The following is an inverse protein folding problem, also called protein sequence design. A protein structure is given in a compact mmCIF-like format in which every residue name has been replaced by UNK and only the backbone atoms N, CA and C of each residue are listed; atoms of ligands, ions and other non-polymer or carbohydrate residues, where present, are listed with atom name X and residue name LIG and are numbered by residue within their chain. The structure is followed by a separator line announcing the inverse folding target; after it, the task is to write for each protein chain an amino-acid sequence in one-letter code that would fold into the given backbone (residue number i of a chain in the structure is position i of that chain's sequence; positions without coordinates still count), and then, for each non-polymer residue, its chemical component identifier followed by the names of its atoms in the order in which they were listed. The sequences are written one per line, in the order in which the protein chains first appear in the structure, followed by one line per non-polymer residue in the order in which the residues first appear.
data_IF_471667081687
#
_entry.id   IF_471667081687
#
_cell.length_a   1.000
_cell.length_b   1.000
_cell.length_c   1.000
_cell.angle_alpha   90.00
_cell.angle_beta   90.00
_cell.angle_gamma   90.00
#
_symmetry.space_group_name_H-M   'P 1'
#
loop_
_entity.id
_entity.type
_entity.pdbx_description
1 polymer ?
#
# COMPACT_ATOMS: atom_id res chain seq x y z
N UNK A 1 -15.69 -16.31 -1.56
CA UNK A 1 -14.57 -16.76 -1.79
C UNK A 1 -12.98 -16.74 -1.02
N UNK A 2 -12.58 -17.97 -0.84
CA UNK A 2 -11.98 -18.32 0.85
C UNK A 2 -11.19 -17.14 1.18
N UNK A 3 -10.48 -16.83 0.28
CA UNK A 3 -9.70 -15.87 0.71
C UNK A 3 -9.80 -14.30 0.74
N UNK A 4 -10.93 -14.15 0.12
CA UNK A 4 -11.54 -12.62 0.29
C UNK A 4 -11.99 -12.53 1.56
N UNK A 5 -12.71 -14.17 2.11
CA UNK A 5 -13.52 -13.83 3.21
C UNK A 5 -12.52 -14.31 4.70
N UNK A 6 -11.41 -14.55 4.18
CA UNK A 6 -10.55 -14.37 5.06
C UNK A 6 -10.25 -13.47 6.53
N UNK A 7 -9.99 -13.67 7.88
CA UNK A 7 -10.07 -13.17 8.93
C UNK A 7 -8.64 -12.26 7.95
N UNK A 8 -7.59 -12.79 7.80
CA UNK A 8 -6.22 -12.01 7.59
C UNK A 8 -6.06 -10.66 6.72
N UNK A 9 -7.40 -11.25 5.88
CA UNK A 9 -7.88 -10.19 4.74
C UNK A 9 -8.67 -9.07 4.98
N UNK A 10 -9.96 -9.35 5.92
CA UNK A 10 -10.57 -8.42 6.37
C UNK A 10 -9.64 -7.05 7.25
N UNK A 11 -8.81 -8.16 8.37
CA UNK A 11 -7.61 -7.24 9.31
C UNK A 11 -7.21 -6.12 8.54
N UNK A 12 -6.40 -6.66 7.73
CA UNK A 12 -5.78 -6.09 6.82
C UNK A 12 -6.28 -4.99 6.06
N UNK A 13 -7.27 -5.29 5.55
CA UNK A 13 -8.38 -3.57 4.86
C UNK A 13 -8.83 -3.33 6.17
N UNK A 14 -9.06 -3.24 7.13
CA UNK A 14 -9.68 -2.36 8.40
C UNK A 14 -8.70 -1.53 9.14
N UNK A 15 -7.17 -2.57 9.08
CA UNK A 15 -6.38 -1.80 10.18
C UNK A 15 -6.39 -0.29 9.93
N UNK A 16 -6.02 0.78 10.86
CA UNK A 16 -5.55 1.85 11.11
C UNK A 16 -3.78 2.14 10.24
N UNK A 17 -2.82 1.46 10.78
CA UNK A 17 -1.91 1.46 10.14
C UNK A 17 -1.57 0.60 8.81
N UNK A 18 -0.03 1.03 8.42
CA UNK A 18 0.65 0.49 7.69
C UNK A 18 0.75 -0.83 7.85
N UNK A 19 0.14 -1.88 6.69
CA UNK A 19 0.17 -2.87 6.86
C UNK A 19 0.33 -3.74 5.69
N UNK A 20 1.04 -4.98 6.00
CA UNK A 20 1.68 -5.88 4.16
C UNK A 20 0.93 -7.57 4.74
N UNK A 21 0.14 -7.84 4.08
CA UNK A 21 -0.38 -9.25 3.87
C UNK A 21 0.07 -10.05 2.50
N UNK A 22 0.91 -11.21 2.91
CA UNK A 22 1.37 -11.78 2.05
C UNK A 22 0.67 -13.33 1.56
N UNK A 23 0.19 -13.46 0.72
CA UNK A 23 -0.97 -14.65 0.53
C UNK A 23 -0.24 -15.46 -0.33
N UNK A 24 0.61 -16.56 0.52
CA UNK A 24 1.04 -18.24 -0.29
C UNK A 24 0.61 -19.51 -0.42
N UNK A 25 0.49 -19.57 -1.46
CA UNK A 25 -0.30 -21.07 -1.61
C UNK A 25 0.73 -22.13 -1.18
N UNK A 26 0.43 -23.27 -0.14
CA UNK A 26 0.87 -24.65 0.28
C UNK A 26 2.03 -25.16 -1.27
N UNK A 27 1.26 -25.57 -2.36
CA UNK A 27 1.75 -25.02 -3.66
C UNK A 27 1.46 -24.38 -4.71
N UNK A 28 2.80 -23.49 -4.97
CA UNK A 28 3.38 -22.95 -5.93
C UNK A 28 2.45 -22.73 -7.43
N UNK A 29 1.65 -21.99 -7.72
CA UNK A 29 0.32 -22.08 -8.43
C UNK A 29 1.36 -22.02 -9.89
N UNK A 30 0.76 -23.15 -10.73
CA UNK A 30 1.26 -23.29 -12.02
C UNK A 30 1.43 -22.22 -13.34
N UNK A 31 0.00 -21.66 -13.48
CA UNK A 31 -0.46 -20.93 -14.27
C UNK A 31 -1.04 -19.20 -13.52
N UNK A 32 -1.06 -18.38 -14.56
CA UNK A 32 -1.14 -16.82 -14.14
C UNK A 32 -2.44 -16.57 -13.86
N UNK A 33 -3.74 -17.63 -14.35
CA UNK A 33 -4.78 -17.62 -13.65
C UNK A 33 -5.36 -18.61 -12.46
N UNK A 34 -4.81 -18.45 -11.52
CA UNK A 34 -4.80 -19.01 -10.13
C UNK A 34 -5.93 -17.86 -9.48
N UNK A 35 -6.74 -18.78 -8.00
CA UNK A 35 -7.19 -18.48 -7.33
C UNK A 35 -6.90 -16.92 -6.60
N UNK A 36 -5.53 -16.65 -5.95
CA UNK A 36 -5.16 -16.04 -5.36
C UNK A 36 -4.65 -14.66 -6.76
N UNK A 37 -4.80 -15.05 -7.70
CA UNK A 37 -4.42 -13.71 -8.57
C UNK A 37 -5.97 -13.12 -9.24
N UNK A 38 -6.98 -14.04 -8.83
CA UNK A 38 -8.30 -13.27 -9.16
C UNK A 38 -8.38 -13.01 -7.74
N UNK A 39 -8.81 -13.22 -6.24
CA UNK A 39 -8.50 -12.42 -5.21
C UNK A 39 -8.23 -11.19 -5.16
N UNK A 40 -6.51 -11.07 -5.41
CA UNK A 40 -5.89 -10.08 -5.99
C UNK A 40 -6.51 -8.50 -6.40
N UNK A 41 -6.78 -9.52 -7.57
CA UNK A 41 -7.87 -8.76 -8.79
C UNK A 41 -9.14 -8.21 -8.57
N UNK A 42 -9.46 -9.08 -7.96
CA UNK A 42 -11.12 -8.64 -7.05
C UNK A 42 -11.27 -7.35 -6.09
N UNK A 43 -9.96 -7.56 -5.26
CA UNK A 43 -9.67 -6.67 -4.20
C UNK A 43 -9.31 -5.56 -4.75
N UNK A 44 -8.31 -5.23 -5.67
CA UNK A 44 -8.04 -4.07 -6.75
C UNK A 44 -9.59 -3.33 -6.81
N UNK A 45 -9.93 -3.59 -7.60
CA UNK A 45 -11.15 -3.45 -8.33
C UNK A 45 -12.01 -2.72 -7.08
N UNK A 46 -12.21 -3.47 -6.45
CA UNK A 46 -13.34 -3.56 -5.08
C UNK A 46 -13.15 -1.95 -4.24
N UNK A 47 -11.40 -1.84 -4.22
CA UNK A 47 -11.21 -0.98 -3.05
C UNK A 47 -10.79 0.41 -4.38
N UNK A 48 -10.75 -0.20 -5.38
CA UNK A 48 -10.76 1.13 -6.24
C UNK A 48 -11.71 1.71 -6.77
N UNK A 49 -13.03 1.04 -6.69
CA UNK A 49 -14.60 1.57 -6.95
C UNK A 49 -15.08 2.24 -5.41
N UNK A 50 -14.75 1.77 -4.62
CA UNK A 50 -15.03 1.94 -3.31
C UNK A 50 -14.40 3.11 -2.39
N UNK A 51 -13.12 3.39 -2.80
CA UNK A 51 -11.86 4.70 -2.27
C UNK A 51 -11.80 5.42 -3.10
N UNK A 52 -11.02 6.74 -2.68
CA UNK A 52 -10.53 7.77 -3.28
C UNK A 52 -9.44 7.85 -3.44
N UNK A 53 -8.73 6.34 -2.55
CA UNK A 53 -7.13 6.48 -2.33
C UNK A 53 -6.77 5.95 -3.79
N UNK A 54 -4.83 5.83 -3.86
CA UNK A 54 -4.02 5.05 -5.18
C UNK A 54 -4.34 3.47 -4.42
N UNK A 55 -4.76 3.11 -6.07
CA UNK A 55 -4.90 1.83 -5.95
C UNK A 55 -3.78 1.04 -6.98
N UNK A 56 -2.64 0.66 -6.75
CA UNK A 56 -1.10 0.36 -7.28
C UNK A 56 -1.28 -1.06 -7.64
N UNK A 57 -0.85 -1.20 -8.67
CA UNK A 57 -1.03 -2.95 -9.03
C UNK A 57 -0.32 -3.08 -10.24
N UNK A 58 0.25 -4.59 -9.70
CA UNK A 58 1.72 -5.40 -10.48
C UNK A 58 1.37 -6.35 -10.65
N UNK A 59 0.99 -7.54 -11.91
CA UNK A 59 0.63 -8.45 -11.80
C UNK A 59 2.23 -9.35 -12.78
N UNK A 60 2.55 -9.64 -12.15
CA UNK A 60 4.17 -10.89 -12.52
C UNK A 60 3.22 -11.90 -13.70
N UNK A 61 4.29 -11.67 -14.25
CA UNK A 61 3.83 -12.82 -15.75
C UNK A 61 3.23 -12.79 -16.58
N UNK A 62 2.64 -11.67 -16.31
CA UNK A 62 1.80 -10.64 -17.72
C UNK A 62 2.19 -9.28 -18.31
N UNK A 63 2.51 -9.84 -19.90
CA UNK A 63 2.86 -8.37 -20.32
C UNK A 63 4.62 -7.79 -20.37
N UNK A 64 5.92 -9.10 -20.26
CA UNK A 64 6.95 -8.57 -20.63
C UNK A 64 7.28 -8.65 -21.90
N UNK A 65 7.23 -7.80 -22.64
CA UNK A 65 7.60 -7.92 -24.15
C UNK A 65 8.55 -8.78 -24.72
N UNK A 66 8.32 -10.25 -25.61
CA UNK A 66 9.92 -10.34 -25.99
C UNK A 66 10.87 -10.13 -26.55
N UNK A 67 10.77 -8.84 -26.51
CA UNK A 67 11.59 -8.49 -27.98
C UNK A 67 12.29 -6.99 -27.36
N UNK A 68 12.36 -6.87 -25.71
CA UNK A 68 13.54 -5.84 -24.60
C UNK A 68 15.11 -6.49 -24.91
N UNK A 69 16.20 -6.12 -25.87
CA UNK A 69 17.06 -6.82 -25.92
C UNK A 69 18.45 -6.24 -24.97
N UNK A 70 17.46 -5.64 -23.44
CA UNK A 70 18.56 -5.25 -22.28
C UNK A 70 17.31 -6.26 -21.46
N UNK A 71 18.25 -6.84 -20.21
CA UNK A 71 17.96 -7.39 -18.85
C UNK A 71 17.07 -6.28 -18.31
N UNK A 72 16.50 -6.38 -18.59
CA UNK A 72 15.22 -4.98 -17.61
C UNK A 72 14.66 -6.20 -16.25
N UNK A 73 15.45 -5.95 -15.12
CA UNK A 73 15.12 -6.54 -13.97
C UNK A 73 13.51 -6.83 -14.19
N UNK A 74 12.86 -7.43 -13.56
CA UNK A 74 11.49 -7.38 -13.06
C UNK A 74 10.92 -6.30 -12.22
N UNK A 75 12.05 -6.14 -10.82
CA UNK A 75 11.43 -4.77 -9.93
C UNK A 75 11.66 -3.34 -10.71
N UNK A 76 11.98 -3.45 -11.82
CA UNK A 76 12.78 -2.07 -12.15
C UNK A 76 10.91 -1.69 -13.48
N UNK A 77 10.39 -2.89 -13.95
CA UNK A 77 8.99 -2.78 -14.59
C UNK A 77 8.35 -2.49 -13.75
N UNK A 78 8.36 -3.14 -12.38
CA UNK A 78 7.21 -3.06 -11.63
C UNK A 78 7.33 -1.26 -10.89
N UNK A 79 8.28 -1.30 -10.75
CA UNK A 79 8.64 -0.20 -10.27
C UNK A 79 7.81 1.06 -10.64
N UNK A 80 8.57 1.13 -11.90
CA UNK A 80 7.65 2.21 -13.26
C UNK A 80 6.02 1.87 -13.19
N UNK A 81 5.69 0.71 -13.38
CA UNK A 81 4.42 0.66 -13.29
C UNK A 81 3.83 1.26 -11.69
N UNK A 82 4.37 0.87 -10.92
CA UNK A 82 3.63 1.93 -9.31
C UNK A 82 3.57 3.38 -9.50
N UNK A 83 4.75 3.94 -9.92
CA UNK A 83 5.12 5.14 -10.43
C UNK A 83 4.20 5.67 -11.28
N UNK A 84 4.07 5.30 -12.48
CA UNK A 84 3.33 5.51 -13.40
C UNK A 84 1.52 5.63 -13.01
N UNK A 85 1.21 4.25 -12.30
CA UNK A 85 -0.73 4.94 -11.54
C UNK A 85 -0.63 5.61 -10.50
N UNK A 86 0.77 5.93 -9.71
CA UNK A 86 0.46 6.90 -9.00
C UNK A 86 0.09 8.37 -9.68
N UNK A 87 1.11 8.56 -10.72
CA UNK A 87 0.86 9.59 -11.35
C UNK A 87 -0.12 10.17 -12.20
N UNK A 88 -0.87 8.87 -12.39
CA UNK A 88 -2.39 9.07 -13.42
C UNK A 88 -3.10 9.46 -12.09
N UNK A 89 -3.33 8.87 -11.06
CA UNK A 89 -3.95 8.83 -9.92
C UNK A 89 -4.02 10.17 -9.36
N UNK A 90 -2.49 10.63 -9.52
CA UNK A 90 -2.67 12.14 -8.76
C UNK A 90 -3.56 13.15 -9.29
N UNK A 91 -2.89 13.08 -10.91
CA UNK A 91 -3.66 13.77 -12.32
C UNK A 91 -4.65 13.59 -12.33
N UNK A 92 -5.26 12.84 -12.10
CA UNK A 92 -6.38 12.39 -12.00
C UNK A 92 -7.49 12.94 -10.96
N UNK A 93 -7.40 12.83 -9.44
CA UNK A 93 -7.94 13.10 -8.59
C UNK A 93 -7.32 14.04 -7.68
N UNK A 94 -5.86 14.76 -7.70
CA UNK A 94 -5.65 15.31 -6.91
C UNK A 94 -4.54 16.48 -7.98
N UNK A 95 -4.91 17.48 -8.32
CA UNK A 95 -4.11 18.10 -10.08
C UNK A 95 -3.50 18.90 -9.07
N UNK A 96 -3.81 19.07 -7.99
CA UNK A 96 -3.34 20.68 -7.18
C UNK A 96 -2.33 20.06 -6.29
N UNK A 97 -1.56 18.91 -5.82
CA UNK A 97 -0.27 18.41 -5.33
C UNK A 97 0.83 19.02 -6.78
N UNK A 98 1.83 19.76 -6.13
CA UNK A 98 2.85 19.62 -6.82
C UNK A 98 4.04 18.72 -6.96
N UNK A 99 4.07 18.66 -8.35
CA UNK A 99 5.16 17.94 -9.04
C UNK A 99 6.31 18.74 -9.81
N UNK A 100 6.73 19.63 -9.29
CA UNK A 100 7.67 20.56 -10.00
C UNK A 100 9.00 19.68 -9.71
N UNK A 101 9.00 19.36 -9.11
CA UNK A 101 10.25 17.95 -8.24
C UNK A 101 10.68 17.37 -9.58
N UNK A 102 9.66 17.02 -10.28
CA UNK A 102 10.05 15.97 -11.46
C UNK A 102 10.64 16.31 -12.49
N UNK A 103 10.47 18.14 -12.78
CA UNK A 103 11.37 18.49 -13.52
C UNK A 103 12.79 18.54 -13.48
N UNK A 104 12.82 17.92 -12.47
CA UNK A 104 14.31 18.16 -12.18
C UNK A 104 15.39 17.08 -13.18
N UNK A 105 16.35 17.28 -13.09
CA UNK A 105 17.64 16.63 -14.49
C UNK A 105 17.76 15.11 -13.93
N UNK A 106 17.54 14.96 -12.45
CA UNK A 106 18.01 13.60 -12.07
C UNK A 106 16.28 12.71 -12.79
N UNK A 107 15.11 13.66 -12.70
CA UNK A 107 13.91 12.34 -13.33
C UNK A 107 13.97 12.38 -14.70
N UNK A 108 14.56 13.37 -15.40
CA UNK A 108 14.04 13.38 -16.54
C UNK A 108 14.87 12.70 -17.97
N UNK A 109 16.13 11.89 -17.41
CA UNK A 109 17.49 11.05 -18.53
C UNK A 109 17.20 10.10 -18.29
N UNK A 110 16.32 9.92 -19.45
CA UNK A 110 16.00 8.10 -20.01
C UNK A 110 16.79 7.09 -19.53
N UNK A 111 18.11 7.66 -19.84
CA UNK A 111 19.24 6.63 -19.82
C UNK A 111 19.84 5.96 -18.22
N UNK A 112 18.92 6.20 -17.03
CA UNK A 112 19.70 6.13 -16.12
C UNK A 112 18.28 5.96 -14.99
N UNK A 113 17.33 5.49 -15.34
CA UNK A 113 16.55 5.30 -13.66
C UNK A 113 16.56 3.55 -13.55
N UNK A 114 17.87 3.63 -12.43
CA UNK A 114 18.03 2.39 -11.99
C UNK A 114 16.86 2.15 -10.88
N UNK A 115 16.85 1.40 -10.04
CA UNK A 115 16.12 1.16 -8.84
C UNK A 115 16.33 1.82 -7.77
N UNK A 116 17.16 2.51 -7.34
CA UNK A 116 17.52 3.07 -6.27
C UNK A 116 16.74 4.46 -6.71
N UNK A 117 17.12 4.89 -7.54
CA UNK A 117 15.72 6.60 -8.73
C UNK A 117 14.85 6.53 -8.14
N UNK A 118 14.46 5.16 -9.13
CA UNK A 118 12.60 4.86 -9.25
C UNK A 118 12.38 5.19 -7.85
N UNK A 119 12.93 4.18 -6.95
CA UNK A 119 12.22 4.09 -5.35
C UNK A 119 12.21 5.61 -4.66
N UNK A 120 13.64 6.24 -4.67
CA UNK A 120 13.46 8.05 -4.31
C UNK A 120 12.55 8.50 -5.04
N UNK A 121 12.17 8.63 -6.32
CA UNK A 121 11.28 9.05 -7.03
C UNK A 121 9.61 8.30 -6.24
N UNK A 122 9.34 7.23 -6.25
CA UNK A 122 8.35 6.51 -5.28
C UNK A 122 8.19 7.33 -3.90
N UNK A 123 8.73 7.52 -3.45
CA UNK A 123 8.87 8.12 -2.13
C UNK A 123 8.58 9.17 -1.96
N UNK A 124 9.13 10.27 -3.13
CA UNK A 124 9.14 12.00 -3.08
C UNK A 124 7.63 11.89 -3.49
N UNK A 125 6.99 11.27 -4.36
CA UNK A 125 5.34 11.25 -4.40
C UNK A 125 4.78 10.62 -3.60
N UNK A 126 5.27 9.56 -2.71
CA UNK A 126 4.02 9.66 -1.32
C UNK A 126 4.32 10.55 0.11
N UNK A 127 5.50 11.55 -0.38
CA UNK A 127 5.93 12.57 0.70
C UNK A 127 4.96 13.59 0.26
N UNK A 128 4.72 13.96 -1.34
CA UNK A 128 3.54 15.04 -1.65
C UNK A 128 2.47 14.80 -1.61
N UNK A 129 2.16 13.49 -1.31
CA UNK A 129 0.59 12.66 -0.64
C UNK A 129 0.35 12.43 0.72
N UNK A 130 1.49 12.53 1.54
CA UNK A 130 1.20 12.97 3.11
C UNK A 130 0.94 13.95 3.59
N UNK A 131 1.18 15.03 2.72
CA UNK A 131 0.75 16.67 2.41
C UNK A 131 -0.78 17.12 2.52
N UNK A 132 -1.17 16.41 1.99
CA UNK A 132 -2.62 16.51 1.07
C UNK A 132 -3.19 16.04 2.45
N UNK A 133 -4.19 17.08 2.89
CA UNK A 133 -5.79 16.38 3.91
C UNK A 133 -6.57 16.19 3.22
N UNK A 134 -6.59 15.22 2.31
CA UNK A 134 -7.65 13.93 1.53
C UNK A 134 -7.20 13.15 1.78
N UNK A 135 -6.07 12.62 2.75
CA UNK A 135 -6.35 11.23 3.37
C UNK A 135 -4.75 10.13 2.44
N UNK A 136 -4.18 9.84 3.29
CA UNK A 136 -2.73 9.78 3.42
C UNK A 136 -2.54 8.16 3.09
N UNK A 137 -3.81 7.28 2.29
CA UNK A 137 -3.16 6.20 2.16
C UNK A 137 -3.26 5.51 1.03
N UNK A 138 -2.53 4.80 0.34
CA UNK A 138 -2.10 3.51 -0.40
C UNK A 138 -1.95 2.60 -0.34
N UNK A 139 -3.22 1.65 -1.34
CA UNK A 139 -2.94 0.54 -1.45
C UNK A 139 -1.99 -0.38 -2.79
N UNK A 140 -1.72 -1.19 -2.55
CA UNK A 140 0.01 -1.51 -3.38
C UNK A 140 -0.23 -3.02 -3.41
N UNK A 141 -0.77 -3.71 -4.67
CA UNK A 141 -0.80 -5.01 -4.52
C UNK A 141 0.14 -5.55 -5.89
N UNK A 142 0.98 -6.51 -5.40
CA UNK A 142 1.86 -7.31 -5.92
C UNK A 142 1.99 -8.42 -5.87
N UNK A 143 0.93 -8.53 -7.52
CA UNK A 143 0.65 -10.19 -7.84
C UNK A 143 1.83 -10.91 -8.39
N UNK A 144 1.90 -12.31 -8.27
CA UNK A 144 2.97 -13.38 -8.44
C UNK A 144 4.29 -13.29 -8.71
N UNK A 145 4.72 -12.43 -7.77
CA UNK A 145 6.02 -11.94 -7.36
C UNK A 145 6.94 -12.87 -8.07
N UNK A 146 7.03 -14.73 -7.31
CA UNK A 146 8.22 -15.79 -8.40
C UNK A 146 8.23 -15.56 -9.61
N UNK A 147 7.42 -14.75 -10.27
CA UNK A 147 7.56 -14.72 -12.19
C UNK A 147 8.33 -13.35 -12.40
N UNK A 148 8.71 -12.62 -11.52
CA UNK A 148 9.50 -11.77 -11.94
C UNK A 148 10.93 -11.69 -12.69
N UNK A 149 11.59 -11.67 -13.80
CA UNK A 149 12.19 -11.66 -15.00
C UNK A 149 13.73 -11.22 -14.08
N UNK A 150 14.26 -12.28 -14.01
CA UNK A 150 15.74 -12.03 -13.56
C UNK A 150 15.89 -12.76 -12.33
N UNK A 151 16.74 -12.53 -11.49
CA UNK A 151 17.62 -13.26 -10.33
C UNK A 151 16.11 -13.08 -9.15
N UNK A 152 15.50 -14.19 -8.58
CA UNK A 152 14.65 -14.40 -7.35
C UNK A 152 15.49 -13.52 -5.89
N UNK A 153 16.70 -13.73 -5.72
CA UNK A 153 17.20 -13.34 -4.14
C UNK A 153 17.35 -11.58 -4.54
N UNK A 154 17.81 -10.93 -6.15
CA UNK A 154 17.32 -9.23 -6.55
C UNK A 154 16.21 -9.43 -6.51
N UNK A 155 15.19 -10.03 -6.75
CA UNK A 155 13.95 -9.46 -7.03
C UNK A 155 13.23 -9.44 -5.40
N UNK A 156 13.61 -10.41 -4.44
CA UNK A 156 13.45 -10.23 -2.75
C UNK A 156 14.59 -9.47 -2.44
N UNK A 157 15.53 -8.75 -2.59
CA UNK A 157 16.40 -7.52 -2.10
C UNK A 157 15.61 -6.74 -2.13
N UNK A 158 14.74 -6.35 -3.69
CA UNK A 158 14.33 -4.93 -4.03
C UNK A 158 12.86 -4.63 -3.91
N UNK A 159 12.00 -5.67 -3.37
CA UNK A 159 10.96 -5.49 -2.92
C UNK A 159 10.94 -5.55 -1.57
N UNK A 160 12.15 -6.20 -0.34
CA UNK A 160 12.37 -5.53 0.46
C UNK A 160 12.66 -4.37 0.64
N UNK A 161 13.29 -3.77 -0.05
CA UNK A 161 14.22 -2.00 0.15
C UNK A 161 12.62 -1.32 -0.27
N UNK A 162 11.77 -1.75 -0.95
CA UNK A 162 10.27 -1.31 -1.34
C UNK A 162 9.36 -1.01 -0.03
N UNK A 163 9.75 -2.47 1.12
CA UNK A 163 8.68 -2.59 2.06
C UNK A 163 9.11 -1.72 3.43
N UNK A 164 10.89 -1.41 2.82
CA UNK A 164 11.58 -0.61 3.80
C UNK A 164 11.06 1.11 3.85
N UNK A 165 11.14 1.07 3.03
CA UNK A 165 10.81 2.71 1.97
C UNK A 165 9.34 2.77 2.58
N UNK A 166 8.48 1.84 2.40
CA UNK A 166 6.93 2.09 2.58
C UNK A 166 6.83 2.32 4.22
N UNK A 167 7.54 1.56 5.09
CA UNK A 167 7.84 1.63 6.66
C UNK A 167 7.90 2.67 7.03
N UNK A 168 8.62 3.45 6.31
CA UNK A 168 9.23 5.19 6.57
C UNK A 168 8.27 6.12 6.48
N UNK A 169 7.30 5.85 5.57
CA UNK A 169 6.60 6.97 4.99
C UNK A 169 5.25 7.41 6.16
N UNK A 170 5.00 8.40 6.15
CA UNK A 170 4.18 8.89 6.58
C UNK A 170 2.80 8.81 6.11
N UNK A 171 2.70 8.11 5.10
CA UNK A 171 1.38 7.59 4.16
C UNK A 171 1.39 6.10 4.54
N UNK A 172 0.38 6.05 5.26
CA UNK A 172 -0.92 4.65 5.50
C UNK A 172 -0.80 3.50 3.94
N UNK A 173 0.43 3.02 4.26
CA UNK A 173 0.51 1.86 3.28
C UNK A 173 -0.02 0.95 3.55
N UNK A 174 -1.04 -0.13 2.36
CA UNK A 174 -1.81 -1.18 2.44
C UNK A 174 -1.22 -2.20 1.51
N UNK A 175 -0.06 -3.02 1.54
CA UNK A 175 0.45 -3.79 0.86
C UNK A 175 -0.04 -5.08 1.20
N UNK A 176 -0.33 -6.27 -0.35
CA UNK A 176 -0.79 -7.24 -0.08
C UNK A 176 0.12 -7.67 -1.84
N UNK A 177 1.17 -8.99 -1.23
CA UNK A 177 1.61 -9.34 -1.95
C UNK A 177 1.46 -10.88 -2.07
N UNK A 178 2.01 -11.58 -3.00
CA UNK A 178 1.90 -12.65 -3.41
C UNK A 178 2.36 -13.60 -3.86
N UNK A 179 2.75 -14.78 -4.13
CA UNK A 179 3.55 -16.14 -4.44
C UNK A 179 4.84 -15.29 -4.78
N UNK A 180 5.57 -15.02 -3.03
CA UNK A 180 7.12 -14.69 -3.13
C UNK A 180 7.82 -15.20 -3.56
N UNK A 181 8.16 -16.78 -3.70
CA UNK A 181 8.90 -17.71 -3.63
C UNK A 181 9.84 -17.58 -2.69
N UNK A 182 10.72 -18.89 -2.45
CA UNK A 182 11.68 -18.94 -1.07
C UNK A 182 12.72 -18.23 -0.59
N UNK A 183 13.05 -17.20 -1.40
CA UNK A 183 14.52 -16.40 -0.69
C UNK A 183 13.35 -15.25 -0.18
N UNK A 184 12.62 -14.74 -0.81
CA UNK A 184 10.86 -13.32 -0.05
C UNK A 184 10.63 -13.76 1.21
N UNK A 185 10.01 -15.10 0.88
CA UNK A 185 9.00 -15.73 2.20
C UNK A 185 9.95 -15.92 3.54
N UNK A 186 11.13 -16.52 3.34
CA UNK A 186 11.93 -16.48 4.36
C UNK A 186 11.71 -15.09 5.08
N UNK A 187 12.39 -14.01 4.20
CA UNK A 187 12.75 -12.85 5.31
C UNK A 187 11.26 -12.13 5.31
N UNK A 188 10.67 -12.16 4.77
CA UNK A 188 9.17 -11.68 5.01
C UNK A 188 8.82 -12.57 6.57
N UNK A 189 9.09 -13.78 6.86
CA UNK A 189 8.73 -14.50 7.98
C UNK A 189 9.08 -14.08 9.58
N UNK A 190 10.93 -13.27 8.51
CA UNK A 190 11.64 -12.75 9.79
C UNK A 190 10.96 -11.26 10.69
N UNK A 191 10.11 -10.79 9.66
CA UNK A 191 9.62 -9.04 9.55
C UNK A 191 7.68 -9.10 10.59
N UNK A 192 7.68 -10.54 11.17
CA UNK A 192 5.90 -10.03 11.48
C UNK A 192 5.14 -10.18 10.20
N UNK A 193 5.10 -10.00 8.98
CA UNK A 193 4.72 -9.76 7.94
C UNK A 193 3.07 -10.85 8.26
N UNK A 194 1.86 -10.38 8.39
CA UNK A 194 1.02 -11.88 8.05
C UNK A 194 0.77 -12.35 7.09
N UNK A 195 0.78 -13.53 7.24
CA UNK A 195 0.67 -14.55 6.36
C UNK A 195 -0.59 -15.46 6.33
N UNK A 196 -1.02 -15.64 4.83
CA UNK A 196 -2.35 -16.43 5.11
C UNK A 196 -2.19 -17.41 3.93
N UNK A 197 -1.42 -18.53 4.54
CA UNK A 197 -1.34 -19.94 3.33
C UNK A 197 -2.91 -20.49 2.82
N UNK A 198 -2.46 -20.51 2.06
CA UNK A 198 -3.97 -21.01 1.40
C UNK A 198 -4.00 -22.24 0.51
N UNK A 199 -4.87 -23.24 1.20
CA UNK A 199 -4.58 -24.53 0.63
C UNK A 199 -4.71 -25.10 -0.97
N UNK A 200 -4.06 -26.08 -1.30
CA UNK A 200 -4.01 -26.40 -2.56
C UNK A 200 -5.79 -27.17 -2.96
N UNK A 201 -6.46 -27.45 -1.95
CA UNK A 201 -8.36 -28.17 -1.95
C UNK A 201 -9.05 -27.22 -1.88
N UNK A 202 -8.32 -25.31 -1.84
CA UNK A 202 -9.78 -23.88 -1.52
C UNK A 202 -10.83 -24.54 -3.40
N UNK A 203 -11.64 -24.54 -2.19
CA UNK A 203 -13.42 -24.90 -3.51
C UNK A 203 -13.07 -23.76 -4.59
N UNK A 204 -12.34 -23.79 -5.41
CA UNK A 204 -12.25 -22.77 -6.64
C UNK A 204 -13.58 -22.58 -7.23
N UNK A 205 -14.43 -23.12 -6.68
CA UNK A 205 -16.06 -23.04 -7.07
C UNK A 205 -16.64 -24.18 -7.26
N UNK A 206 -17.77 -24.62 -6.37
CA UNK A 206 -19.03 -24.96 -6.04
C UNK A 206 -20.18 -24.76 -5.42
N UNK A 207 -19.95 -23.42 -4.62
CA UNK A 207 -20.72 -22.72 -3.67
C UNK A 207 -21.03 -21.53 -4.44
N UNK A 208 -22.46 -21.32 -4.60
CA UNK A 208 -23.01 -19.91 -5.44
C UNK A 208 -22.05 -18.34 -4.56
N UNK A 209 -21.09 -18.24 -4.92
CA UNK A 209 -20.67 -16.75 -4.06
C UNK A 209 -21.18 -16.01 -4.92
N UNK A 210 -21.92 -15.66 -4.06
CA UNK A 210 -23.08 -14.39 -4.44
C UNK A 210 -21.64 -12.91 -4.45
N UNK A 211 -21.41 -12.99 -5.36
CA UNK A 211 -20.48 -11.45 -5.85
C UNK A 211 -20.52 -10.50 -4.79
N UNK A 212 -21.52 -10.26 -5.70
CA UNK A 212 -22.85 -8.62 -4.70
C UNK A 212 -22.08 -9.03 -3.55
N UNK A 213 -22.88 -10.42 -2.31
CA UNK A 213 -22.80 -10.15 -0.85
C UNK A 213 -20.79 -9.94 -0.58
N UNK A 214 -20.00 -10.16 -1.35
CA UNK A 214 -18.48 -10.48 -1.03
C UNK A 214 -17.98 -8.58 -1.02
N UNK A 215 -18.63 -8.27 -2.26
CA UNK A 215 -18.25 -6.79 -2.79
C UNK A 215 -18.98 -5.94 -1.76
N UNK A 216 -19.84 -5.99 -0.95
CA UNK A 216 -20.86 -5.69 -0.10
C UNK A 216 -20.05 -5.47 0.99
N UNK A 217 -19.47 -6.83 1.57
CA UNK A 217 -18.54 -7.59 2.55
C UNK A 217 -16.88 -6.22 2.75
N UNK A 218 -16.70 -6.44 1.61
CA UNK A 218 -15.30 -5.69 1.66
C UNK A 218 -15.31 -4.59 1.16
N UNK A 219 -16.58 -3.50 0.67
CA UNK A 219 -16.95 -2.34 1.16
C UNK A 219 -16.93 -1.69 1.93
N UNK A 220 -17.97 -2.47 2.95
CA UNK A 220 -18.03 -2.51 4.56
C UNK A 220 -16.50 -2.14 5.24
N UNK A 221 -15.35 -2.76 5.01
CA UNK A 221 -14.59 -2.90 5.55
C UNK A 221 -13.25 -1.88 4.88
N UNK A 222 -13.60 -0.89 3.94
CA UNK A 222 -13.09 0.08 3.24
C UNK A 222 -13.59 1.23 3.85
N UNK A 223 -15.21 1.13 4.04
CA UNK A 223 -15.48 2.20 4.75
C UNK A 223 -14.85 2.75 6.15
N UNK A 224 -15.08 1.30 6.73
CA UNK A 224 -14.18 1.48 8.16
C UNK A 224 -12.72 1.77 7.81
N UNK A 225 -12.12 1.27 7.11
CA UNK A 225 -10.74 2.05 7.11
C UNK A 225 -10.54 3.41 6.79
N UNK A 226 -11.45 4.08 6.15
CA UNK A 226 -11.82 5.21 5.16
C UNK A 226 -12.01 5.91 6.83
N UNK A 227 -13.39 5.86 7.55
CA UNK A 227 -13.55 6.34 8.50
C UNK A 227 -12.35 6.27 9.88
N UNK A 228 -11.77 5.54 9.80
CA UNK A 228 -10.69 5.19 11.29
C UNK A 228 -9.69 6.45 10.41
N UNK A 229 -9.32 6.37 9.10
CA UNK A 229 -8.01 7.89 8.76
C UNK A 229 -8.87 9.03 8.57
N UNK A 230 -10.19 9.72 9.00
CA UNK A 230 -10.66 10.75 9.14
C UNK A 230 -10.72 11.14 10.34
N UNK A 231 -10.83 10.08 11.41
CA UNK A 231 -11.08 10.58 12.89
C UNK A 231 -9.39 10.72 13.44
N UNK A 232 -8.68 10.00 12.66
CA UNK A 232 -7.21 10.78 12.87
C UNK A 232 -6.64 12.25 12.75
N UNK A 233 -7.46 12.29 11.60
CA UNK A 233 -6.63 14.01 10.88
C UNK A 233 -7.58 14.93 12.40
N UNK A 234 -8.77 14.52 12.56
CA UNK A 234 -9.50 15.54 13.62
C UNK A 234 -8.67 15.20 14.97
N UNK A 235 -8.22 14.90 15.54
CA UNK A 235 -7.77 14.80 16.83
C UNK A 235 -6.90 15.69 17.85
N UNK A 236 -6.30 16.44 16.51
CA UNK A 236 -5.12 17.00 16.86
C UNK A 236 -5.87 18.41 17.52
N UNK A 237 -6.67 19.22 17.03
CA UNK A 237 -7.24 20.40 17.64
C UNK A 237 -8.75 20.16 18.91
N UNK A 238 -8.13 20.23 20.02
CA UNK A 238 -8.77 20.04 21.05
C UNK A 238 -7.75 20.76 22.56
N UNK A 239 -7.94 21.59 22.99
CA UNK A 239 -8.05 22.47 24.39
C UNK A 239 -6.84 23.19 25.05
N UNK A 240 -6.38 24.00 24.14
CA UNK A 240 -6.21 25.30 25.24
C UNK A 240 -6.27 26.44 24.61
N UNK A 241 -7.36 26.47 24.94
CA UNK A 241 -8.48 28.10 25.22
C UNK A 241 -8.50 28.59 26.43
N UNK A 242 -7.67 29.55 27.10
CA UNK A 242 -8.37 30.50 28.20
C UNK A 242 -8.16 29.91 29.74
N UNK A 243 -6.87 30.34 30.25
CA UNK A 243 -7.08 30.81 31.68
C UNK A 243 -6.21 32.69 31.27
N UNK A 244 -7.11 33.85 31.00
CA UNK A 244 -6.82 34.92 31.32
C UNK A 244 -6.23 35.48 32.88
N UNK A 245 -5.34 36.07 32.45
CA UNK A 245 -4.42 36.80 33.59
C UNK A 245 -5.59 37.48 34.43
N UNK A 246 -5.83 37.28 35.96
CA UNK A 246 -5.74 38.20 37.03
C UNK A 246 -4.29 38.38 37.83
N UNK A 247 -3.88 39.39 37.67
CA UNK A 247 -2.88 40.17 38.10
C UNK A 247 -3.50 41.19 39.23
N UNK A 248 -3.05 41.18 40.29
CA UNK A 248 -3.80 41.97 41.55
C UNK A 248 -2.79 41.15 42.84
N UNK A 249 -1.40 42.44 42.46
CA UNK A 249 -1.16 42.87 43.70
C UNK A 249 -1.86 42.82 44.79
N UNK A 250 -1.41 42.25 46.37
CA UNK A 250 -1.62 42.91 47.60
C UNK A 250 -0.67 42.96 48.64
N UNK A 251 0.15 44.03 48.86
CA UNK A 251 0.90 44.18 49.76
C UNK A 251 -0.15 44.94 50.76
N UNK A 252 0.22 44.37 52.36
CA UNK A 252 0.13 45.37 53.24
C UNK A 252 -0.79 45.56 54.06
N UNK A 253 -0.12 45.31 55.77
CA UNK A 253 -1.04 45.89 57.16
C UNK A 253 -2.39 44.71 57.67
N UNK A 254 -1.99 44.58 58.80
CA UNK A 254 -1.54 44.71 60.27
C UNK A 254 -3.60 44.95 60.65
N UNK A 255 -3.88 43.86 61.54
CA UNK A 255 -3.98 44.11 63.22
C UNK A 255 -4.89 42.74 63.69
N UNK A 256 -4.07 42.36 65.21
CA UNK A 256 -4.46 41.60 66.27
C UNK A 256 -5.55 39.96 66.36
N UNK A 257 -5.22 39.76 66.94
CA UNK A 257 -5.29 39.12 68.54
C UNK A 257 -3.99 38.13 69.04
#
# INVERSE_FOLDING_TARGET
MWIIESDEVKDWLTAPDSWTLAIEADTPPQDSSNPISAAAAFLSQTISTNSDFPVLTYMGGLGTSENLDEVVHGSVVMMKSLISQLLLHIADRRPDIDLDFLESKRFTHKSSMTLPRLLNMFCRLLDELSEDARGNAVFIIIDSISRFQGSMEDAATDVLQLLDAIEQSDVVMKMLLTDLGPPLLMEIQERHITELSVPDDVDGGRHDLNMEVLDGDTSLSIEEFQASQRRSDKGDESDQDGQSGISSSEDDYLVRT
#
